data_IF_779666321494
#
_entry.id   IF_779666321494
#
_cell.length_a   1.000
_cell.length_b   1.000
_cell.length_c   1.000
_cell.angle_alpha   90.00
_cell.angle_beta   90.00
_cell.angle_gamma   90.00
#
_symmetry.space_group_name_H-M   'P 1'
#
loop_
_entity.id
_entity.type
_entity.pdbx_description
1 polymer ?
#
# COMPACT_ATOMS: atom_id res chain seq x y z
N UNK A 1 -34.67 -43.61 -0.62
CA UNK A 1 -35.71 -44.06 0.30
C UNK A 1 -35.58 -43.48 1.37
N UNK A 2 -37.06 -43.03 1.76
CA UNK A 2 -36.84 -41.78 2.76
C UNK A 2 -36.90 -40.92 3.05
N UNK A 3 -37.46 -39.85 2.91
CA UNK A 3 -38.83 -39.11 3.25
C UNK A 3 -38.96 -38.45 4.37
N UNK A 4 -39.54 -37.34 4.99
CA UNK A 4 -40.45 -36.68 5.82
C UNK A 4 -39.34 -35.71 6.63
N UNK A 5 -40.09 -34.70 7.19
CA UNK A 5 -41.02 -34.04 7.12
C UNK A 5 -41.19 -32.16 7.98
N UNK A 6 -42.08 -31.48 7.27
CA UNK A 6 -42.06 -30.20 7.57
C UNK A 6 -42.78 -30.11 8.70
N UNK A 7 -42.47 -28.90 9.29
CA UNK A 7 -43.48 -28.39 10.21
C UNK A 7 -43.50 -26.87 10.46
N UNK A 8 -44.61 -26.21 9.54
CA UNK A 8 -44.96 -24.67 9.87
C UNK A 8 -45.75 -24.62 11.22
N UNK A 9 -45.46 -23.10 11.62
CA UNK A 9 -46.28 -22.86 12.81
C UNK A 9 -46.59 -21.76 12.62
N UNK A 10 -47.61 -20.87 12.10
CA UNK A 10 -47.93 -19.24 13.13
C UNK A 10 -48.41 -19.34 13.66
N UNK A 11 -48.43 -17.68 13.95
CA UNK A 11 -49.58 -17.43 15.16
C UNK A 11 -49.15 -16.65 16.39
N UNK A 12 -49.82 -15.32 16.49
CA UNK A 12 -50.74 -14.74 16.23
C UNK A 12 -50.60 -13.07 16.98
N UNK A 13 -50.59 -12.08 16.12
CA UNK A 13 -51.00 -11.21 17.04
C UNK A 13 -51.22 -10.61 18.35
N UNK A 14 -51.37 -9.62 19.25
CA UNK A 14 -52.06 -8.81 20.14
C UNK A 14 -51.74 -7.65 19.87
N UNK A 15 -53.21 -6.71 19.45
CA UNK A 15 -52.79 -5.20 19.66
C UNK A 15 -53.47 -4.70 20.95
N UNK A 16 -53.18 -3.09 21.39
CA UNK A 16 -54.01 -2.45 22.48
C UNK A 16 -53.29 -2.28 23.30
N UNK A 17 -53.32 -1.06 23.56
CA UNK A 17 -54.58 0.27 23.53
C UNK A 17 -53.44 2.02 24.29
N UNK A 18 -54.46 2.48 23.77
CA UNK A 18 -54.06 4.17 23.87
C UNK A 18 -54.04 4.68 25.33
N UNK A 19 -53.90 5.54 25.75
CA UNK A 19 -53.78 6.13 26.89
C UNK A 19 -53.16 7.90 26.81
N UNK A 20 -54.00 8.41 26.85
CA UNK A 20 -53.78 9.93 26.74
C UNK A 20 -53.76 10.58 28.76
N UNK A 21 -52.74 11.21 28.44
CA UNK A 21 -52.91 11.77 29.58
C UNK A 21 -51.82 13.33 29.81
N UNK A 22 -52.24 14.36 29.58
CA UNK A 22 -51.61 15.77 29.38
C UNK A 22 -51.28 16.03 30.86
N UNK A 23 -49.98 17.05 31.05
CA UNK A 23 -49.66 18.40 32.15
C UNK A 23 -48.34 18.38 32.54
N UNK A 24 -48.20 19.72 31.89
CA UNK A 24 -46.90 20.25 32.62
C UNK A 24 -45.11 20.20 32.05
N UNK A 25 -45.39 21.52 31.70
CA UNK A 25 -44.34 22.65 31.51
C UNK A 25 -43.11 22.27 32.65
N UNK A 26 -41.93 21.69 32.61
CA UNK A 26 -40.72 22.81 32.98
C UNK A 26 -39.68 22.83 32.57
N UNK A 27 -39.19 24.00 32.13
CA UNK A 27 -38.20 24.19 31.28
C UNK A 27 -36.86 23.76 31.90
N UNK A 28 -36.10 23.44 31.57
CA UNK A 28 -34.64 23.04 32.06
C UNK A 28 -33.77 23.26 30.84
N UNK A 29 -32.87 24.08 30.73
CA UNK A 29 -31.57 24.43 30.05
C UNK A 29 -30.39 23.22 30.53
N UNK A 30 -30.42 22.22 29.38
CA UNK A 30 -29.06 21.51 29.75
C UNK A 30 -28.61 21.52 28.47
N UNK A 31 -27.56 21.89 28.40
CA UNK A 31 -26.10 22.05 27.21
C UNK A 31 -26.65 20.57 26.64
N UNK A 32 -26.73 21.06 24.95
CA UNK A 32 -26.63 19.55 24.23
C UNK A 32 -25.27 18.77 23.91
N UNK A 33 -25.06 18.06 24.56
CA UNK A 33 -24.13 17.36 23.91
C UNK A 33 -24.82 16.36 22.56
N UNK A 34 -24.75 16.80 21.71
CA UNK A 34 -25.10 16.46 20.32
C UNK A 34 -24.22 15.15 20.18
N UNK A 35 -25.03 14.23 20.85
CA UNK A 35 -24.32 12.89 19.98
C UNK A 35 -25.14 12.91 18.71
N UNK A 36 -24.48 12.49 17.75
CA UNK A 36 -24.41 12.43 16.64
C UNK A 36 -25.14 10.79 16.62
N UNK A 37 -26.75 10.85 16.20
CA UNK A 37 -27.06 9.71 15.60
C UNK A 37 -26.37 9.08 14.92
N UNK A 38 -26.21 7.34 14.89
CA UNK A 38 -25.02 6.74 14.89
C UNK A 38 -25.65 6.02 13.29
N UNK A 39 -25.16 7.16 12.08
CA UNK A 39 -25.71 6.90 10.89
C UNK A 39 -24.64 5.66 10.79
N UNK A 40 -25.36 4.86 9.74
CA UNK A 40 -24.77 3.28 9.22
C UNK A 40 -23.47 3.93 8.62
N UNK A 41 -22.30 3.37 9.05
CA UNK A 41 -20.78 3.52 8.67
C UNK A 41 -20.49 3.00 7.35
N UNK A 42 -19.74 4.32 6.38
CA UNK A 42 -19.96 4.10 4.55
C UNK A 42 -18.94 2.67 5.02
N UNK A 43 -19.35 1.43 4.26
CA UNK A 43 -17.99 0.25 3.91
C UNK A 43 -16.67 0.45 3.21
N UNK A 44 -15.76 0.33 3.32
CA UNK A 44 -14.70 0.66 2.61
C UNK A 44 -13.28 -0.49 3.02
N UNK A 45 -12.71 -0.67 1.32
CA UNK A 45 -11.95 -1.97 1.91
C UNK A 45 -10.64 -0.95 1.43
N UNK A 46 -9.41 -1.52 2.09
CA UNK A 46 -8.12 -0.79 1.37
C UNK A 46 -7.38 -2.12 1.50
N UNK A 47 -7.03 -2.43 0.44
CA UNK A 47 -6.21 -3.63 -0.13
C UNK A 47 -4.60 -2.91 -0.20
N UNK A 48 -3.42 -3.60 0.08
CA UNK A 48 -2.08 -4.32 -0.16
C UNK A 48 -1.55 -5.19 0.26
N UNK A 49 -0.31 -5.45 0.09
CA UNK A 49 0.56 -6.06 0.10
C UNK A 49 1.03 -6.52 1.75
N UNK A 50 1.61 -7.30 2.06
CA UNK A 50 2.88 -7.58 3.70
C UNK A 50 3.86 -6.19 2.89
N UNK A 51 3.60 -5.64 3.49
CA UNK A 51 4.85 -4.65 3.90
C UNK A 51 4.91 -3.33 5.01
N UNK A 52 5.70 -3.17 5.66
CA UNK A 52 5.66 -2.25 6.80
C UNK A 52 5.26 -0.56 6.11
N UNK A 53 5.53 -0.17 5.42
CA UNK A 53 5.43 1.11 4.89
C UNK A 53 3.58 1.17 4.99
N UNK A 54 2.63 0.10 4.49
CA UNK A 54 1.68 0.65 4.01
C UNK A 54 0.42 0.62 5.50
N UNK A 55 1.49 -0.39 6.69
CA UNK A 55 1.06 -0.67 8.19
C UNK A 55 0.24 0.59 9.15
N UNK A 56 0.80 1.27 8.78
CA UNK A 56 0.24 2.32 9.63
C UNK A 56 -1.12 2.83 9.64
N UNK A 57 -1.98 2.32 8.21
CA UNK A 57 -3.60 1.87 8.39
C UNK A 57 -4.25 0.98 9.28
N UNK A 58 -3.30 0.25 9.99
CA UNK A 58 -3.21 -0.48 10.74
C UNK A 58 -3.53 0.16 11.94
N UNK A 59 -3.09 1.00 12.39
CA UNK A 59 -3.05 2.67 13.40
C UNK A 59 -4.16 3.22 13.30
N UNK A 60 -4.41 3.65 12.13
CA UNK A 60 -5.80 4.06 11.43
C UNK A 60 -7.17 3.38 12.17
N UNK A 61 -6.88 2.19 11.85
CA UNK A 61 -8.32 1.15 12.17
C UNK A 61 -8.27 1.14 13.49
N UNK A 62 -7.05 0.73 14.26
CA UNK A 62 -7.38 0.32 15.56
C UNK A 62 -7.71 1.20 16.24
N UNK A 63 -7.60 2.72 16.15
CA UNK A 63 -7.55 3.90 17.05
C UNK A 63 -9.27 4.36 16.51
N UNK A 64 -9.65 4.35 15.80
CA UNK A 64 -10.62 3.92 15.21
C UNK A 64 -10.83 5.85 14.08
N UNK A 65 -10.05 5.98 13.43
CA UNK A 65 -10.12 7.07 13.13
C UNK A 65 -10.81 7.39 11.94
N UNK A 66 -11.21 5.87 11.40
CA UNK A 66 -12.03 6.07 10.12
C UNK A 66 -13.86 6.15 10.83
N UNK A 67 -13.74 5.47 12.01
CA UNK A 67 -14.85 5.23 12.62
C UNK A 67 -15.57 6.44 12.90
N UNK A 68 -14.58 7.55 13.22
CA UNK A 68 -14.77 8.95 13.83
C UNK A 68 -15.30 9.65 12.52
N UNK A 69 -14.55 9.55 11.48
CA UNK A 69 -14.86 9.92 9.97
C UNK A 69 -15.88 9.58 9.26
N UNK A 70 -16.86 8.57 9.78
CA UNK A 70 -18.21 7.69 9.29
C UNK A 70 -17.57 6.88 8.18
N UNK A 71 -16.73 5.89 8.61
CA UNK A 71 -16.26 4.80 7.65
C UNK A 71 -16.18 3.36 8.52
N UNK A 72 -16.38 2.26 7.92
CA UNK A 72 -16.30 1.43 8.60
C UNK A 72 -15.26 0.38 7.71
N UNK A 73 -13.87 0.31 8.17
CA UNK A 73 -12.71 0.12 7.01
C UNK A 73 -12.42 -1.09 7.95
N UNK A 74 -12.15 -2.12 6.43
CA UNK A 74 -11.49 -3.54 5.94
C UNK A 74 -10.67 -3.39 5.62
N UNK A 75 -9.15 -3.90 6.36
CA UNK A 75 -8.26 -4.20 5.49
C UNK A 75 -8.24 -5.38 5.11
N UNK A 76 -7.38 -5.62 3.74
CA UNK A 76 -7.48 -6.85 3.07
C UNK A 76 -5.92 -7.14 2.83
N UNK A 77 -5.31 -8.12 2.79
CA UNK A 77 -3.87 -8.22 2.58
C UNK A 77 -4.56 -9.18 1.33
N UNK A 78 -3.42 -8.41 -0.07
CA UNK A 78 -3.24 -9.28 -1.13
C UNK A 78 -2.14 -9.53 -1.66
N UNK A 79 -1.66 -10.42 -1.03
CA UNK A 79 -0.10 -10.95 -1.72
C UNK A 79 0.44 -11.00 -3.65
N UNK A 80 -0.80 -11.06 -4.12
CA UNK A 80 -0.66 -11.29 -5.79
C UNK A 80 -1.47 -9.63 -5.80
N UNK A 81 -0.07 -8.88 -6.19
CA UNK A 81 -0.19 -7.75 -6.90
C UNK A 81 -0.88 -7.52 -8.26
N UNK A 82 -0.97 -8.48 -9.32
CA UNK A 82 -1.01 -8.50 -10.13
C UNK A 82 -3.06 -8.78 -10.61
N UNK A 83 -3.56 -8.48 -8.76
CA UNK A 83 -4.97 -8.46 -9.20
C UNK A 83 -5.72 -7.38 -8.70
N UNK A 84 -4.61 -6.53 -8.40
CA UNK A 84 -5.28 -5.51 -7.92
C UNK A 84 -5.69 -4.42 -8.94
N UNK A 85 -5.41 -3.99 -10.38
CA UNK A 85 -6.29 -3.67 -11.34
C UNK A 85 -7.68 -4.21 -11.21
N UNK A 86 -7.84 -5.35 -11.52
CA UNK A 86 -9.04 -6.25 -11.94
C UNK A 86 -10.19 -6.03 -10.14
N UNK A 87 -9.55 -6.13 -8.99
CA UNK A 87 -10.34 -5.34 -7.72
C UNK A 87 -10.54 -4.64 -7.84
N UNK A 88 -9.95 -3.37 -8.18
CA UNK A 88 -10.19 -1.59 -8.53
C UNK A 88 -11.80 -1.48 -9.74
N UNK A 89 -11.74 -1.98 -10.99
CA UNK A 89 -12.43 -2.46 -12.13
C UNK A 89 -13.63 -2.88 -11.53
N UNK A 90 -13.61 -4.10 -10.54
CA UNK A 90 -14.94 -4.77 -10.08
C UNK A 90 -15.32 -4.07 -8.74
N UNK A 91 -14.46 -2.38 -8.16
CA UNK A 91 -14.86 -2.27 -6.98
C UNK A 91 -15.05 -3.16 -5.79
N UNK A 92 -14.11 -4.52 -5.39
CA UNK A 92 -13.79 -4.93 -4.88
C UNK A 92 -13.35 -4.20 -3.79
N UNK A 93 -12.45 -3.76 -3.89
CA UNK A 93 -11.66 -2.88 -3.32
C UNK A 93 -11.79 -1.54 -3.49
N UNK A 94 -11.80 -0.21 -2.08
CA UNK A 94 -11.98 0.88 -2.83
C UNK A 94 -10.98 1.94 -2.43
N UNK A 95 -9.56 1.70 -2.04
CA UNK A 95 -8.49 1.72 -1.77
C UNK A 95 -7.30 1.09 -1.95
N UNK A 96 -6.43 1.16 -2.05
CA UNK A 96 -4.85 0.55 -2.22
C UNK A 96 -3.63 0.97 -2.00
N UNK A 97 -3.10 0.27 -1.31
CA UNK A 97 -1.42 0.67 -0.92
C UNK A 97 -0.73 -0.22 -1.92
N UNK A 98 0.18 0.67 -2.80
CA UNK A 98 0.67 0.07 -3.82
C UNK A 98 2.11 0.90 -4.55
N UNK A 99 3.27 0.52 -4.87
CA UNK A 99 4.18 1.37 -5.58
C UNK A 99 3.56 2.71 -6.84
N UNK A 100 4.20 3.40 -6.45
CA UNK A 100 3.41 4.46 -7.55
C UNK A 100 3.52 4.06 -9.03
N UNK A 101 4.37 3.24 -9.89
CA UNK A 101 4.89 3.40 -10.99
C UNK A 101 3.76 1.77 -11.29
N UNK A 102 3.76 1.52 -10.26
CA UNK A 102 2.53 -0.14 -10.47
C UNK A 102 1.20 0.41 -11.07
N UNK A 103 0.80 1.82 -10.46
CA UNK A 103 -0.20 2.34 -9.76
C UNK A 103 -0.64 2.89 -11.39
N UNK A 104 0.49 3.85 -11.74
CA UNK A 104 0.01 4.29 -13.38
C UNK A 104 0.23 3.59 -14.32
N UNK A 105 0.92 1.95 -14.33
CA UNK A 105 0.67 1.18 -15.31
C UNK A 105 -1.01 0.57 -15.08
N UNK A 106 -1.38 0.36 -13.87
CA UNK A 106 -3.09 -0.12 -14.00
C UNK A 106 -3.82 0.88 -14.34
N UNK A 107 -3.64 1.99 -13.99
CA UNK A 107 -4.13 3.43 -14.68
C UNK A 107 -4.20 3.48 -15.98
N UNK A 108 -3.10 3.48 -17.17
CA UNK A 108 -2.97 3.51 -17.78
C UNK A 108 -3.63 2.16 -19.19
N UNK A 109 -3.89 1.16 -18.37
CA UNK A 109 -4.51 -0.09 -18.32
C UNK A 109 -6.10 0.67 -18.52
N UNK A 110 -6.88 1.29 -17.62
CA UNK A 110 -8.28 1.43 -17.62
C UNK A 110 -8.77 1.37 -16.21
N UNK A 111 -7.70 1.00 -15.14
CA UNK A 111 -8.66 1.22 -13.51
C UNK A 111 -8.40 2.55 -12.94
N UNK A 112 -9.61 2.31 -12.32
CA UNK A 112 -10.53 3.85 -12.13
C UNK A 112 -9.61 4.21 -10.94
N UNK A 113 -9.02 4.83 -11.10
CA UNK A 113 -7.75 5.01 -10.14
C UNK A 113 -7.41 6.40 -9.82
N UNK A 114 -7.14 7.34 -9.16
CA UNK A 114 -6.79 8.75 -8.27
C UNK A 114 -5.78 8.61 -7.03
N UNK A 115 -4.93 9.70 -7.58
CA UNK A 115 -3.89 9.01 -6.11
C UNK A 115 -4.66 10.05 -5.34
N UNK A 116 -3.82 9.64 -3.72
CA UNK A 116 -4.80 10.40 -2.35
C UNK A 116 -3.55 11.22 -1.98
N UNK A 117 -2.38 10.07 -1.75
CA UNK A 117 -1.32 10.93 -0.74
C UNK A 117 0.33 10.00 -0.87
N UNK A 118 1.05 10.17 -0.97
CA UNK A 118 2.09 9.27 -0.84
C UNK A 118 2.14 8.88 0.95
N UNK A 119 2.65 7.56 1.03
CA UNK A 119 2.68 6.52 1.99
C UNK A 119 4.11 6.69 2.70
N UNK A 120 4.66 6.07 1.41
CA UNK A 120 6.19 6.14 2.53
C UNK A 120 7.53 6.12 0.92
N UNK A 121 8.79 6.34 1.24
CA UNK A 121 9.21 5.73 0.05
C UNK A 121 10.46 4.99 1.08
N UNK A 122 10.76 3.78 -0.02
CA UNK A 122 11.65 2.67 0.60
C UNK A 122 12.82 3.24 1.05
N UNK A 123 13.98 3.55 1.51
CA UNK A 123 15.34 3.68 2.26
C UNK A 123 16.07 2.96 2.46
N UNK A 124 16.18 2.05 1.85
CA UNK A 124 16.94 0.61 2.60
C UNK A 124 16.06 -0.61 2.45
N UNK A 125 14.91 -0.38 2.31
CA UNK A 125 14.07 -1.53 2.24
C UNK A 125 14.00 -2.62 1.33
N UNK A 126 14.29 -1.97 -0.19
CA UNK A 126 14.46 -2.75 -1.03
C UNK A 126 16.09 -3.34 -1.30
N UNK A 127 16.72 -4.04 -2.11
CA UNK A 127 18.06 -4.11 -2.53
C UNK A 127 18.40 -5.26 -3.65
N UNK A 128 19.51 -4.79 -3.96
CA UNK A 128 19.89 -6.01 -4.71
C UNK A 128 21.16 -7.01 -3.68
N UNK A 129 20.49 -8.14 -4.00
CA UNK A 129 21.77 -8.98 -3.20
C UNK A 129 22.09 -9.86 -3.72
N UNK A 130 23.52 -9.80 -3.43
CA UNK A 130 24.66 -10.80 -4.26
C UNK A 130 25.72 -11.75 -3.61
N UNK A 131 26.49 -12.62 -3.90
CA UNK A 131 27.45 -13.42 -3.62
C UNK A 131 28.96 -12.62 -3.51
N UNK A 132 29.19 -13.10 -2.68
CA UNK A 132 30.94 -11.89 -2.28
C UNK A 132 31.92 -12.30 -3.21
N UNK A 133 31.78 -13.02 -4.76
CA UNK A 133 32.62 -13.11 -5.80
C UNK A 133 32.00 -11.31 -7.09
N UNK A 134 30.82 -10.95 -6.61
CA UNK A 134 30.04 -9.47 -7.46
C UNK A 134 30.72 -8.81 -6.00
N UNK A 135 31.16 -7.91 -6.48
CA UNK A 135 31.43 -6.23 -5.63
C UNK A 135 30.72 -4.93 -6.53
N UNK A 136 30.92 -5.29 -7.59
CA UNK A 136 30.33 -3.88 -8.08
C UNK A 136 28.93 -4.83 -9.47
N UNK A 137 28.06 -3.43 -9.71
CA UNK A 137 26.59 -3.91 -10.54
C UNK A 137 27.88 -4.89 -12.07
N UNK A 138 28.88 -4.23 -12.58
CA UNK A 138 29.60 -4.53 -13.46
C UNK A 138 29.61 -6.30 -13.23
N UNK A 139 30.03 -6.81 -12.46
CA UNK A 139 30.38 -8.31 -11.97
C UNK A 139 29.08 -8.90 -12.64
N UNK A 140 27.33 -8.41 -12.26
CA UNK A 140 27.00 -9.35 -12.52
C UNK A 140 26.60 -9.49 -14.46
N UNK A 141 27.89 -9.07 -15.16
CA UNK A 141 28.05 -10.05 -16.60
C UNK A 141 27.70 -11.17 -16.67
N UNK A 142 26.98 -11.96 -17.14
CA UNK A 142 26.96 -13.11 -17.23
C UNK A 142 26.60 -14.11 -16.00
N UNK A 143 26.13 -13.32 -14.84
CA UNK A 143 25.26 -13.98 -14.16
C UNK A 143 24.21 -14.40 -13.85
N UNK A 144 23.38 -15.04 -12.88
CA UNK A 144 22.03 -15.20 -13.00
C UNK A 144 21.85 -14.43 -11.88
N UNK A 145 20.76 -13.93 -11.72
CA UNK A 145 19.84 -13.06 -11.56
C UNK A 145 18.27 -12.98 -11.30
N UNK A 146 18.02 -13.37 -10.20
CA UNK A 146 16.19 -13.82 -9.74
C UNK A 146 15.96 -12.10 -9.17
N UNK A 147 14.75 -11.79 -10.21
CA UNK A 147 13.49 -11.02 -9.52
C UNK A 147 12.12 -11.07 -10.56
N UNK A 148 11.30 -10.46 -9.96
CA UNK A 148 9.91 -9.93 -10.79
C UNK A 148 10.12 -9.39 -11.46
N UNK A 149 9.99 -9.26 -12.46
CA UNK A 149 9.91 -8.73 -14.04
C UNK A 149 8.16 -7.97 -14.13
N UNK A 150 7.30 -8.36 -13.75
CA UNK A 150 5.89 -7.64 -13.24
C UNK A 150 5.95 -6.06 -12.09
N UNK A 151 6.95 -6.67 -11.51
CA UNK A 151 6.77 -5.47 -10.40
C UNK A 151 7.89 -4.46 -10.08
N UNK A 152 7.91 -3.89 -9.09
CA UNK A 152 9.20 -1.91 -8.72
C UNK A 152 10.31 -2.98 -8.91
N UNK A 153 10.60 -3.73 -8.40
CA UNK A 153 12.00 -4.69 -8.46
C UNK A 153 12.90 -4.51 -9.56
N UNK A 154 11.75 -4.73 -10.71
CA UNK A 154 12.46 -4.48 -12.01
C UNK A 154 12.77 -3.00 -12.42
N UNK A 155 12.04 -2.54 -11.84
CA UNK A 155 12.12 -0.85 -12.35
C UNK A 155 13.56 -0.67 -11.30
N UNK A 156 13.32 -0.99 -10.46
CA UNK A 156 14.67 -0.58 -9.31
C UNK A 156 16.09 -1.03 -10.10
N UNK A 157 15.88 -2.51 -10.19
CA UNK A 157 16.97 -3.25 -11.07
C UNK A 157 17.59 -2.49 -12.30
N UNK A 158 16.85 -1.69 -13.18
CA UNK A 158 17.09 -0.89 -14.30
C UNK A 158 17.20 0.34 -14.47
N UNK A 159 17.11 1.42 -12.91
CA UNK A 159 17.93 1.98 -12.85
C UNK A 159 19.03 1.89 -11.96
N UNK A 160 19.66 0.40 -11.41
CA UNK A 160 20.65 0.49 -11.21
C UNK A 160 21.21 0.19 -12.28
N UNK A 161 21.07 -0.75 -13.24
CA UNK A 161 21.96 -0.88 -14.80
C UNK A 161 22.04 0.27 -15.29
N UNK A 162 21.18 1.51 -15.04
CA UNK A 162 21.59 2.70 -15.45
C UNK A 162 22.45 3.52 -15.37
N UNK A 163 23.32 3.14 -14.57
CA UNK A 163 24.44 3.42 -13.61
C UNK A 163 25.45 3.13 -14.04
N UNK A 164 25.55 1.85 -14.52
CA UNK A 164 26.30 0.54 -14.49
C UNK A 164 27.15 0.62 -16.59
N UNK A 165 28.60 0.19 -16.38
CA UNK A 165 28.66 -0.12 -17.95
C UNK A 165 28.31 -1.35 -18.42
N UNK A 166 27.16 -2.22 -17.92
CA UNK A 166 26.49 -3.28 -18.72
C UNK A 166 24.93 -2.96 -18.76
N UNK A 167 24.64 -3.64 -19.77
CA UNK A 167 23.13 -3.81 -19.96
C UNK A 167 22.35 -5.17 -19.92
N UNK A 168 21.09 -5.37 -19.66
CA UNK A 168 20.15 -6.20 -19.04
C UNK A 168 20.92 -7.23 -19.97
N UNK A 169 20.48 -7.16 -21.19
CA UNK A 169 21.01 -8.14 -22.38
C UNK A 169 22.25 -9.17 -22.03
N UNK A 170 22.73 -9.08 -21.03
CA UNK A 170 24.17 -9.41 -20.67
C UNK A 170 24.02 -10.14 -19.18
N UNK A 171 22.87 -10.35 -18.64
CA UNK A 171 22.21 -11.12 -17.70
C UNK A 171 21.44 -12.20 -17.69
N UNK A 172 21.49 -13.05 -16.93
CA UNK A 172 20.55 -14.39 -17.31
C UNK A 172 19.75 -13.99 -15.98
N UNK A 173 18.63 -13.67 -16.39
CA UNK A 173 17.35 -13.12 -15.36
C UNK A 173 16.67 -14.40 -15.58
N UNK A 174 16.26 -14.65 -14.25
CA UNK A 174 15.14 -15.93 -14.05
C UNK A 174 14.14 -14.91 -13.30
N UNK A 175 12.90 -15.21 -14.01
CA UNK A 175 11.32 -14.52 -13.54
C UNK A 175 10.86 -15.11 -12.20
N UNK A 176 10.77 -14.50 -11.26
CA UNK A 176 9.95 -15.01 -10.39
C UNK A 176 9.65 -13.94 -8.96
N UNK A 177 8.53 -14.33 -8.32
CA UNK A 177 8.29 -13.05 -7.05
C UNK A 177 9.43 -12.91 -6.22
N UNK A 178 9.36 -11.53 -5.34
CA UNK A 178 10.58 -10.96 -4.69
C UNK A 178 10.84 -12.24 -3.74
N UNK A 179 9.85 -12.60 -2.55
CA UNK A 179 10.23 -13.54 -1.60
C UNK A 179 10.85 -15.06 -2.58
N UNK A 180 10.25 -15.73 -3.47
CA UNK A 180 11.16 -16.66 -4.08
C UNK A 180 12.72 -16.46 -4.68
N UNK A 181 12.39 -14.94 -5.14
CA UNK A 181 13.77 -14.57 -5.87
C UNK A 181 14.92 -14.90 -4.63
N UNK A 182 14.61 -14.46 -3.66
CA UNK A 182 15.54 -14.17 -1.65
C UNK A 182 15.77 -15.42 -1.13
N UNK A 183 14.85 -16.38 -1.14
CA UNK A 183 14.87 -17.79 -1.33
C UNK A 183 15.69 -18.66 -2.04
N UNK A 184 15.58 -17.96 -3.32
CA UNK A 184 16.77 -18.95 -4.73
C UNK A 184 18.19 -18.65 -4.24
N UNK A 185 18.09 -17.00 -3.89
CA UNK A 185 19.76 -16.73 -3.46
C UNK A 185 20.22 -17.17 -2.06
N UNK A 186 19.25 -17.47 -1.18
CA UNK A 186 19.86 -18.03 -0.03
C UNK A 186 20.49 -19.83 -0.14
N UNK A 187 19.45 -20.04 -1.15
CA UNK A 187 19.58 -21.62 -1.28
C UNK A 187 20.88 -21.89 -2.17
N UNK A 188 21.26 -20.88 -2.85
CA UNK A 188 22.59 -20.59 -3.73
C UNK A 188 21.82 -21.18 -5.05
N UNK A 189 20.59 -20.97 -5.64
CA UNK A 189 20.47 -21.56 -6.71
C UNK A 189 20.45 -20.55 -7.82
N UNK A 190 20.60 -18.99 -7.56
CA UNK A 190 20.85 -17.97 -8.00
C UNK A 190 22.49 -17.09 -6.99
N UNK A 191 23.01 -16.16 -8.56
CA UNK A 191 23.85 -15.19 -8.26
C UNK A 191 23.68 -14.49 -7.26
N UNK A 192 23.22 -13.79 -7.77
CA UNK A 192 22.15 -12.53 -7.21
C UNK A 192 20.76 -12.24 -6.71
N UNK A 193 19.98 -11.83 -6.37
CA UNK A 193 18.49 -11.72 -6.78
C UNK A 193 18.46 -10.04 -6.31
N UNK A 194 16.98 -9.42 -6.72
CA UNK A 194 16.11 -8.14 -6.18
C UNK A 194 15.33 -8.57 -4.94
N UNK A 195 15.38 -7.82 -4.04
CA UNK A 195 13.74 -8.11 -3.22
C UNK A 195 13.90 -7.26 -2.24
N UNK A 196 13.32 -7.65 -1.13
CA UNK A 196 12.53 -6.39 0.20
C UNK A 196 12.82 -7.18 1.38
N UNK A 197 12.49 -6.19 2.24
CA UNK A 197 12.61 -7.32 3.52
C UNK A 197 11.40 -7.83 4.18
N UNK A 198 11.16 -8.65 4.59
CA UNK A 198 12.87 -9.31 5.54
C UNK A 198 13.75 -9.97 4.59
N UNK A 199 13.40 -10.74 3.38
CA UNK A 199 14.65 -11.07 2.41
C UNK A 199 15.81 -10.89 2.25
N UNK A 200 15.64 -9.53 2.14
CA UNK A 200 16.92 -8.54 2.06
C UNK A 200 17.82 -8.92 3.03
N UNK A 201 17.60 -8.63 4.42
CA UNK A 201 18.76 -8.64 5.45
C UNK A 201 19.25 -9.73 5.83
N UNK A 202 18.38 -10.97 5.20
CA UNK A 202 18.62 -12.57 5.76
C UNK A 202 19.40 -13.33 4.13
N UNK A 203 19.58 -12.58 3.46
CA UNK A 203 20.83 -12.26 2.72
C UNK A 203 22.16 -12.72 3.11
N UNK A 204 22.30 -12.46 4.42
CA UNK A 204 23.29 -13.08 4.92
C UNK A 204 23.88 -14.06 5.65
N UNK A 205 22.33 -15.33 5.70
CA UNK A 205 22.50 -16.42 6.25
C UNK A 205 23.34 -17.47 4.55
N UNK A 206 23.50 -17.08 3.46
CA UNK A 206 24.15 -17.63 2.54
C UNK A 206 25.68 -17.29 2.71
N UNK A 207 26.48 -17.65 2.76
CA UNK A 207 27.89 -17.85 3.51
C UNK A 207 28.55 -16.80 1.94
N UNK A 208 29.08 -15.71 2.50
CA UNK A 208 29.30 -14.30 1.39
C UNK A 208 28.34 -13.62 0.91
N UNK A 209 27.08 -13.87 1.26
CA UNK A 209 26.02 -12.96 0.81
C UNK A 209 25.86 -11.64 1.35
N UNK A 210 25.40 -10.96 0.18
CA UNK A 210 25.70 -9.17 1.29
C UNK A 210 24.96 -8.10 0.12
N UNK A 211 24.20 -7.19 0.80
CA UNK A 211 23.72 -6.35 -0.21
C UNK A 211 24.94 -5.49 -0.73
N UNK A 212 24.56 -5.73 -2.21
CA UNK A 212 25.20 -4.83 -3.34
C UNK A 212 25.19 -3.67 -3.62
N UNK A 213 23.63 -3.09 -3.46
CA UNK A 213 22.94 -2.05 -4.02
C UNK A 213 21.63 -2.05 -2.77
N UNK A 214 20.94 -0.83 -2.49
CA UNK A 214 19.98 -0.45 -1.71
C UNK A 214 19.26 0.49 -2.12
N UNK A 215 17.69 0.39 -1.86
CA UNK A 215 17.13 1.45 -2.38
C UNK A 215 17.72 3.43 -1.43
N UNK A 216 18.54 2.74 -0.58
CA UNK A 216 19.14 4.07 0.19
C UNK A 216 19.72 4.96 -0.70
N UNK A 217 20.72 3.99 -1.74
CA UNK A 217 21.23 5.03 -3.14
C UNK A 217 21.08 5.49 -3.75
N UNK A 218 19.39 4.95 -3.98
CA UNK A 218 18.49 5.69 -5.13
C UNK A 218 17.43 6.17 -4.89
N UNK A 219 17.61 7.55 -4.26
CA UNK A 219 16.41 8.17 -3.00
C UNK A 219 15.17 8.17 -4.12
N UNK A 220 14.04 8.23 -3.91
CA UNK A 220 12.66 7.97 -4.75
C UNK A 220 12.56 6.95 -5.66
N UNK A 221 13.47 6.59 -6.03
CA UNK A 221 13.32 5.58 -6.98
C UNK A 221 11.77 4.17 -6.51
N UNK A 222 11.55 4.02 -5.05
CA UNK A 222 10.80 3.31 -4.97
C UNK A 222 9.54 3.95 -4.18
N UNK A 223 8.40 4.43 -4.53
CA UNK A 223 7.32 5.59 -3.93
C UNK A 223 6.19 4.79 -3.99
N UNK A 224 5.49 4.72 -2.06
CA UNK A 224 4.40 3.58 -2.46
C UNK A 224 3.70 4.81 -2.29
N UNK A 225 2.23 4.39 -2.55
CA UNK A 225 1.39 5.66 -2.48
C UNK A 225 -0.10 5.11 -2.33
N UNK A 226 -0.97 5.75 -1.71
CA UNK A 226 -2.68 5.30 -1.60
C UNK A 226 -3.12 5.99 -2.60
N UNK A 227 -3.96 4.95 -3.50
CA UNK A 227 -5.04 5.31 -4.03
C UNK A 227 -6.32 5.14 -4.20
N UNK A 228 -7.23 5.81 -4.70
CA UNK A 228 -8.77 5.45 -4.43
C UNK A 228 -9.67 5.00 -5.27
N UNK A 229 -10.79 4.35 -5.69
CA UNK A 229 -11.58 4.20 -6.79
C UNK A 229 -11.94 5.49 -7.41
N UNK A 230 -11.77 6.02 -8.28
CA UNK A 230 -12.37 7.20 -8.34
C UNK A 230 -14.29 6.86 -8.85
N UNK A 231 -14.91 5.50 -9.01
CA UNK A 231 -16.28 5.38 -8.88
C UNK A 231 -16.53 5.26 -7.43
N UNK A 232 -15.97 5.49 -6.44
CA UNK A 232 -16.43 5.35 -5.21
C UNK A 232 -16.24 6.58 -4.39
N UNK A 233 -15.23 7.62 -5.51
CA UNK A 233 -15.06 8.91 -4.45
C UNK A 233 -15.73 9.89 -5.21
N UNK A 234 -16.48 9.39 -6.49
CA UNK A 234 -17.98 10.15 -7.11
C UNK A 234 -18.94 9.73 -5.66
N UNK A 235 -18.99 8.84 -5.56
CA UNK A 235 -20.16 8.21 -4.28
C UNK A 235 -20.18 9.11 -3.07
N UNK A 236 -18.58 9.02 -2.89
CA UNK A 236 -18.35 9.55 -1.67
C UNK A 236 -17.12 10.57 -1.71
N UNK A 237 -17.61 11.76 -1.75
CA UNK A 237 -16.46 12.92 -1.81
C UNK A 237 -15.42 13.60 -1.18
N UNK A 238 -15.77 13.22 -0.29
CA UNK A 238 -15.28 13.18 1.41
C UNK A 238 -14.05 12.18 1.71
N UNK A 239 -14.06 11.30 0.85
CA UNK A 239 -13.18 9.50 1.07
C UNK A 239 -12.12 9.73 0.86
N UNK A 240 -11.82 10.28 -0.09
CA UNK A 240 -10.14 10.57 -0.46
C UNK A 240 -9.17 11.68 0.84
N UNK A 241 -10.51 12.53 1.16
CA UNK A 241 -9.41 13.43 2.36
C UNK A 241 -9.87 13.07 3.65
N UNK A 242 -10.84 12.01 4.14
CA UNK A 242 -10.62 11.29 4.68
C UNK A 242 -9.28 10.25 5.32
N UNK A 243 -9.18 9.23 4.27
CA UNK A 243 -7.91 8.76 3.50
C UNK A 243 -6.59 9.17 4.24
N UNK A 244 -6.67 10.87 3.45
CA UNK A 244 -5.30 11.08 3.37
C UNK A 244 -5.29 11.60 5.17
N UNK A 245 -6.46 12.27 5.99
CA UNK A 245 -6.01 12.60 7.25
C UNK A 245 -5.85 11.17 8.04
N UNK A 246 -6.92 10.17 8.05
CA UNK A 246 -6.46 9.15 8.80
C UNK A 246 -4.73 8.58 8.40
N UNK A 247 -4.37 8.14 7.43
CA UNK A 247 -2.93 8.52 7.03
C UNK A 247 -2.03 9.34 7.93
N UNK A 248 -2.26 10.67 7.87
CA UNK A 248 -1.58 11.32 8.96
C UNK A 248 -1.41 11.40 10.10
N UNK A 249 -2.85 10.91 10.86
CA UNK A 249 -2.63 10.70 12.08
C UNK A 249 -2.03 9.89 12.52
N UNK A 250 -2.42 8.17 11.73
CA UNK A 250 -1.46 6.78 12.10
C UNK A 250 0.01 7.07 11.88
N UNK A 251 0.76 8.14 11.06
CA UNK A 251 2.32 8.45 10.67
C UNK A 251 2.40 9.24 11.98
N UNK A 252 1.56 10.12 12.93
CA UNK A 252 1.70 11.25 13.61
C UNK A 252 1.81 10.20 14.62
N UNK A 253 0.61 9.27 15.14
CA UNK A 253 0.87 8.47 15.94
C UNK A 253 1.69 7.55 16.64
N UNK A 254 2.39 6.79 14.96
CA UNK A 254 3.40 5.97 14.94
C UNK A 254 4.73 6.80 15.62
N UNK A 255 4.99 7.95 15.27
CA UNK A 255 6.20 8.79 15.58
C UNK A 255 6.75 8.78 16.98
N UNK A 256 4.82 9.21 17.40
CA UNK A 256 5.10 9.90 18.70
C UNK A 256 5.30 8.31 20.18
N UNK A 257 4.47 7.60 19.50
CA UNK A 257 4.48 5.67 20.06
C UNK A 257 4.80 4.87 19.34
N UNK A 258 6.29 4.93 19.12
CA UNK A 258 6.91 3.94 18.18
C UNK A 258 6.83 2.35 18.66
N UNK A 259 7.13 1.73 19.36
CA UNK A 259 6.74 0.45 20.22
C UNK A 259 5.33 0.11 20.22
N UNK A 260 4.31 0.90 20.64
CA UNK A 260 3.08 0.75 20.20
C UNK A 260 2.27 0.65 19.36
N UNK A 261 2.96 1.72 18.32
CA UNK A 261 2.80 1.48 16.74
C UNK A 261 2.89 0.12 16.09
N UNK A 262 4.25 -0.09 16.41
CA UNK A 262 4.96 -1.25 15.89
C UNK A 262 4.18 -2.84 15.82
N UNK A 263 3.63 -2.80 17.70
CA UNK A 263 2.77 -3.77 18.07
C UNK A 263 1.29 -3.72 16.81
N UNK A 264 0.88 -2.50 17.11
CA UNK A 264 -0.13 -2.19 16.04
C UNK A 264 0.09 -3.50 14.78
N UNK A 265 0.77 -3.06 14.08
CA UNK A 265 1.05 -2.92 12.59
C UNK A 265 1.55 -4.59 12.48
N UNK A 266 2.36 -5.09 13.10
CA UNK A 266 2.91 -6.63 13.27
C UNK A 266 1.67 -7.16 13.68
N UNK A 267 0.55 -7.13 14.35
CA UNK A 267 -0.65 -7.50 14.49
C UNK A 267 -1.53 -8.12 13.60
N UNK A 268 -1.50 -6.75 12.78
CA UNK A 268 -2.11 -6.32 11.28
C UNK A 268 -1.56 -7.41 10.32
N UNK A 269 -0.15 -7.19 10.25
CA UNK A 269 0.52 -7.89 8.95
C UNK A 269 0.69 -9.20 9.05
N UNK A 270 0.34 -10.12 10.02
CA UNK A 270 0.80 -11.18 10.53
C UNK A 270 1.98 -11.68 11.19
N UNK A 271 2.61 -10.46 11.89
CA UNK A 271 4.37 -10.70 11.48
C UNK A 271 4.37 -10.79 13.48
N UNK A 272 6.24 -10.46 13.24
CA UNK A 272 6.76 -10.58 14.53
C UNK A 272 6.89 -8.99 14.93
N UNK A 273 6.90 -8.48 16.05
CA UNK A 273 6.77 -7.08 16.02
C UNK A 273 8.13 -6.26 16.35
N UNK A 274 9.40 -7.20 16.31
CA UNK A 274 10.78 -6.81 15.72
C UNK A 274 11.17 -6.91 14.71
N UNK A 275 10.36 -7.45 13.58
CA UNK A 275 10.82 -7.59 12.19
C UNK A 275 9.77 -6.67 11.44
N UNK A 276 8.87 -6.23 12.01
CA UNK A 276 8.00 -4.32 11.52
C UNK A 276 9.07 -3.79 11.96
N UNK A 277 9.67 -3.52 13.58
CA UNK A 277 10.63 -2.57 13.72
C UNK A 277 11.92 -2.46 12.51
N UNK A 278 12.93 -3.72 12.23
CA UNK A 278 13.50 -3.80 11.79
C UNK A 278 13.18 -3.12 10.20
N UNK A 279 11.99 -3.60 9.44
CA UNK A 279 11.70 -3.10 8.44
C UNK A 279 11.46 -1.47 8.72
N UNK A 280 10.64 -0.65 9.25
CA UNK A 280 10.60 0.78 9.75
C UNK A 280 11.82 1.09 9.57
N UNK A 281 13.31 0.38 9.59
CA UNK A 281 14.48 0.91 9.44
C UNK A 281 14.81 1.64 8.16
N UNK A 282 14.44 0.82 7.29
CA UNK A 282 14.59 1.11 5.90
C UNK A 282 13.22 1.51 4.98
N UNK A 283 12.36 2.36 5.86
CA UNK A 283 11.16 3.14 5.10
C UNK A 283 11.40 4.46 5.87
N UNK A 284 11.00 5.63 4.86
CA UNK A 284 10.53 6.68 5.73
C UNK A 284 9.20 7.27 5.26
N UNK A 285 8.63 6.99 6.07
CA UNK A 285 7.01 7.40 6.07
C UNK A 285 6.88 8.86 6.26
N UNK A 286 5.39 9.40 4.71
CA UNK A 286 5.62 10.43 4.38
C UNK A 286 4.60 11.11 5.91
N UNK A 287 4.80 12.17 6.31
CA UNK A 287 4.28 12.71 7.12
C UNK A 287 2.90 14.17 6.22
N UNK A 288 1.92 14.60 6.45
CA UNK A 288 1.39 16.07 6.10
C UNK A 288 2.20 17.00 5.85
N UNK A 289 3.45 17.26 6.03
CA UNK A 289 4.31 18.05 5.77
C UNK A 289 5.13 17.78 4.67
N UNK A 290 5.93 16.29 4.67
CA UNK A 290 6.12 15.82 3.71
C UNK A 290 5.13 15.76 2.56
N UNK A 291 4.10 15.58 2.38
CA UNK A 291 2.98 15.14 1.16
C UNK A 291 2.32 16.59 1.14
N UNK A 292 2.69 17.34 1.78
CA UNK A 292 2.01 18.83 1.09
C UNK A 292 3.42 19.68 0.35
N UNK A 293 4.57 19.25 0.77
CA UNK A 293 5.72 19.54 -0.26
C UNK A 293 6.06 18.91 -1.69
N UNK A 294 5.60 17.09 -1.02
CA UNK A 294 5.90 16.64 -2.44
C UNK A 294 4.35 16.64 -3.76
N UNK A 295 3.50 17.44 -3.16
CA UNK A 295 2.61 17.25 -3.57
C UNK A 295 2.25 18.93 -4.72
N UNK A 296 3.18 20.18 -3.82
CA UNK A 296 3.09 20.73 -4.57
C UNK A 296 4.25 20.78 -5.86
N UNK A 297 2.98 21.07 -6.82
CA UNK A 297 3.65 20.97 -8.75
C UNK A 297 3.64 21.81 -9.00
N UNK A 298 4.22 23.19 -8.12
CA UNK A 298 5.18 23.95 -8.67
C UNK A 298 6.28 23.86 -8.20
N UNK A 299 6.67 23.11 -7.90
CA UNK A 299 8.45 22.47 -7.37
C UNK A 299 8.80 21.69 -8.27
N UNK A 300 10.11 21.12 -8.63
CA UNK A 300 11.12 20.48 -9.18
C UNK A 300 11.08 19.29 -8.13
N UNK A 301 10.88 17.93 -9.05
CA UNK A 301 10.93 16.47 -8.02
C UNK A 301 9.50 16.27 -7.55
N UNK A 302 8.44 16.77 -7.66
CA UNK A 302 7.08 16.60 -7.08
C UNK A 302 7.12 15.19 -7.43
N UNK A 303 5.72 14.60 -6.32
CA UNK A 303 5.22 13.10 -7.19
C UNK A 303 4.90 13.26 -8.23
N UNK A 304 3.81 14.27 -8.95
CA UNK A 304 3.80 13.97 -10.53
C UNK A 304 4.68 13.96 -11.67
N UNK A 305 5.70 14.67 -11.61
CA UNK A 305 7.27 15.14 -12.08
C UNK A 305 7.77 14.06 -11.70
N UNK A 306 7.60 12.70 -10.95
CA UNK A 306 8.60 11.61 -10.60
C UNK A 306 7.71 10.53 -11.30
N UNK A 307 6.15 10.15 -10.67
CA UNK A 307 5.58 9.21 -12.12
C UNK A 307 5.68 9.91 -13.25
N UNK A 308 5.65 10.70 -14.06
CA UNK A 308 5.77 11.04 -15.57
C UNK A 308 7.01 10.25 -15.66
N UNK A 309 8.22 10.46 -14.94
CA UNK A 309 9.45 10.02 -15.30
C UNK A 309 9.35 8.23 -15.39
N UNK A 310 8.73 7.98 -14.76
CA UNK A 310 8.18 6.11 -14.41
C UNK A 310 7.41 6.10 -15.87
N UNK A 311 6.35 6.32 -16.02
CA UNK A 311 5.69 6.71 -17.69
C UNK A 311 6.13 6.51 -18.27
N UNK A 312 6.98 7.66 -18.69
CA UNK A 312 7.96 7.71 -19.74
C UNK A 312 8.86 6.47 -19.97
N UNK A 313 9.56 6.25 -18.76
CA UNK A 313 10.36 5.05 -18.88
C UNK A 313 9.40 3.37 -19.76
N UNK A 314 7.97 3.21 -18.64
CA UNK A 314 7.44 1.95 -18.97
C UNK A 314 6.43 2.23 -20.19
N UNK A 315 6.46 3.15 -20.60
CA UNK A 315 5.69 3.67 -22.25
C UNK A 315 7.10 2.81 -23.18
N UNK A 316 8.16 3.57 -22.81
CA UNK A 316 9.87 3.17 -24.14
C UNK A 316 9.56 1.54 -23.71
N UNK A 317 9.60 0.56 -22.73
CA UNK A 317 9.56 -0.34 -21.87
C UNK A 317 8.24 -0.82 -22.68
N UNK A 318 7.14 -0.73 -23.05
CA UNK A 318 5.89 -1.28 -23.84
C UNK A 318 4.83 -1.64 -22.74
N UNK A 319 5.35 -1.18 -21.48
CA UNK A 319 4.18 -2.03 -20.04
C UNK A 319 2.96 -0.64 -20.22
N UNK A 320 2.97 0.24 -20.68
CA UNK A 320 2.27 1.15 -20.80
C UNK A 320 2.05 2.11 -22.45
N UNK A 321 0.85 2.18 -22.66
CA UNK A 321 0.22 2.53 -24.06
C UNK A 321 0.61 4.40 -24.12
N UNK A 322 0.05 5.08 -23.47
CA UNK A 322 -0.06 6.45 -23.36
C UNK A 322 0.92 7.13 -22.53
N UNK A 323 1.31 7.02 -21.28
CA UNK A 323 1.99 7.78 -20.18
C UNK A 323 1.23 8.62 -20.42
N UNK A 324 0.02 8.57 -20.27
CA UNK A 324 -0.92 10.24 -20.05
C UNK A 324 -1.58 9.74 -18.23
N UNK A 325 -1.10 10.65 -17.69
CA UNK A 325 -1.10 10.37 -16.17
C UNK A 325 -2.03 11.38 -15.61
N UNK A 326 -2.62 12.44 -15.99
CA UNK A 326 -2.73 13.59 -15.35
C UNK A 326 -4.33 12.96 -14.94
N UNK A 327 -5.38 12.57 -15.38
CA UNK A 327 -6.44 12.03 -14.20
C UNK A 327 -5.94 11.34 -13.40
N UNK A 328 -5.00 10.78 -12.85
CA UNK A 328 -4.80 10.00 -12.07
C UNK A 328 -4.15 10.91 -10.80
N UNK A 329 -4.03 12.36 -10.72
CA UNK A 329 -3.46 13.22 -10.03
C UNK A 329 -4.75 14.39 -9.83
N UNK A 330 -5.85 13.94 -10.63
CA UNK A 330 -6.81 15.03 -10.43
C UNK A 330 -7.54 15.69 -9.21
N UNK A 331 -7.21 14.75 -8.20
CA UNK A 331 -7.08 14.75 -6.69
C UNK A 331 -6.59 15.83 -6.28
N UNK A 332 -5.21 15.82 -6.35
CA UNK A 332 -4.43 17.07 -5.75
C UNK A 332 -4.70 18.37 -5.91
N UNK A 333 -5.08 18.94 -4.59
CA UNK A 333 -5.20 20.13 -4.41
C UNK A 333 -4.49 21.73 -3.85
#
# INVERSE_FOLDING_TARGET
>A
MKKFLSLLLAGAMVLACVGCGAGQESTVNGSGDSAAEAGDLIPMKIAFCTWAGYAPIFIAVEKGYFEEAGYDVEVVIMEDESTYGAAFVSNSIQALGQVLDRDIIQYDAGAPEQYVCTMDCSTGGDGLIATKEIQTVDDLAGKTVALDKSATSYFFFLQVLADSNITEDQINIVEMGNDAAGEAFIAGNVDAAVTWEPALSNCGEREGGHILVSSADYPKAIIDVLTINSNFLEEHPDAADVLNDCWNRAVAYLNENFEEGCEIMAKGLDLDTEDVKDECAGITFYNEAMNKEFNDLGTDENVKEIAQLAADFWVEKGYMKSGDIDGFFDYIR
#
